data_IF_775788590111
#
_entry.id   IF_775788590111
#
_cell.length_a   1.000
_cell.length_b   1.000
_cell.length_c   1.000
_cell.angle_alpha   90.00
_cell.angle_beta   90.00
_cell.angle_gamma   90.00
#
_symmetry.space_group_name_H-M   'P 1'
#
loop_
_entity.id
_entity.type
_entity.pdbx_description
1 polymer ?
#
# COMPACT_ATOMS: atom_id res chain seq x y z
N UNK A 1 25.05 -0.25 -2.54
CA UNK A 1 23.63 -0.64 -2.59
C UNK A 1 23.45 -2.04 -2.39
N UNK A 2 22.24 -2.56 -1.88
CA UNK A 2 21.38 -3.91 -1.89
C UNK A 2 21.34 -4.38 -2.95
N UNK A 3 21.55 -6.02 -2.91
CA UNK A 3 20.86 -6.66 -3.78
C UNK A 3 19.59 -6.68 -4.37
N UNK A 4 19.53 -6.87 -5.90
CA UNK A 4 18.22 -6.89 -6.22
C UNK A 4 17.42 -7.73 -6.86
N UNK A 5 16.49 -8.02 -6.07
CA UNK A 5 15.53 -9.18 -6.21
C UNK A 5 14.21 -8.67 -7.17
N UNK A 6 14.21 -9.82 -8.31
CA UNK A 6 13.15 -9.68 -9.07
C UNK A 6 11.84 -10.60 -8.20
N UNK A 7 10.91 -10.05 -7.71
CA UNK A 7 9.60 -10.23 -6.91
C UNK A 7 9.00 -11.30 -8.26
N UNK A 8 8.77 -12.70 -8.03
CA UNK A 8 7.67 -13.54 -8.96
C UNK A 8 6.13 -13.64 -8.08
N UNK A 9 5.37 -13.60 -9.13
CA UNK A 9 4.23 -13.88 -8.35
C UNK A 9 4.17 -14.85 -7.63
N UNK A 10 4.56 -16.03 -7.43
CA UNK A 10 4.79 -17.12 -6.33
C UNK A 10 5.50 -16.78 -5.05
N UNK A 11 6.03 -15.43 -5.50
CA UNK A 11 6.53 -15.37 -3.79
C UNK A 11 5.83 -14.43 -2.99
N UNK A 12 5.19 -13.72 -3.69
CA UNK A 12 3.58 -12.99 -3.26
C UNK A 12 2.35 -13.76 -2.74
N UNK A 13 2.56 -14.72 -3.10
CA UNK A 13 1.30 -15.74 -2.06
C UNK A 13 2.10 -16.24 -0.88
N UNK A 14 3.52 -15.98 -0.57
CA UNK A 14 4.33 -16.13 0.79
C UNK A 14 3.79 -14.89 1.57
N UNK A 15 3.10 -14.19 1.22
CA UNK A 15 2.45 -12.84 2.04
C UNK A 15 0.82 -13.29 2.35
N UNK A 16 0.23 -14.34 1.95
CA UNK A 16 -1.09 -14.21 2.42
C UNK A 16 -1.44 -15.20 3.48
N UNK A 17 -1.88 -14.71 4.19
CA UNK A 17 -2.65 -15.96 5.35
C UNK A 17 -3.51 -16.51 4.98
N UNK A 18 -3.79 -18.33 5.09
CA UNK A 18 -4.88 -19.00 4.67
C UNK A 18 -5.77 -18.52 6.24
N UNK A 19 -6.76 -18.33 6.47
CA UNK A 19 -7.58 -19.09 7.49
C UNK A 19 -7.31 -20.23 7.93
N UNK A 20 -7.70 -20.37 9.24
CA UNK A 20 -7.79 -21.77 9.62
C UNK A 20 -9.20 -21.78 10.62
N UNK A 21 -10.15 -22.40 10.81
CA UNK A 21 -10.92 -23.32 11.78
C UNK A 21 -10.86 -22.05 12.83
N UNK A 22 -9.54 -22.04 13.78
CA UNK A 22 -9.64 -21.02 14.68
C UNK A 22 -9.50 -19.78 14.45
N UNK A 23 -9.62 -19.35 13.18
CA UNK A 23 -9.31 -17.97 12.69
C UNK A 23 -10.88 -16.77 12.94
N UNK A 24 -10.10 -15.54 13.66
CA UNK A 24 -11.73 -14.92 13.58
C UNK A 24 -11.42 -13.87 12.65
N UNK A 25 -11.98 -12.22 12.88
CA UNK A 25 -11.61 -10.95 11.95
C UNK A 25 -10.93 -10.45 12.62
N UNK A 26 -10.33 -10.45 14.38
CA UNK A 26 -9.19 -9.50 14.46
C UNK A 26 -7.51 -10.81 14.37
N UNK A 27 -7.86 -11.98 14.25
CA UNK A 27 -6.66 -12.88 13.90
C UNK A 27 -6.23 -13.07 12.57
N UNK A 28 -7.03 -12.81 11.74
CA UNK A 28 -7.25 -12.20 10.23
C UNK A 28 -6.05 -11.24 9.79
N UNK A 29 -6.10 -10.08 11.01
CA UNK A 29 -5.63 -8.30 10.88
C UNK A 29 -7.03 -7.43 10.76
N UNK A 30 -6.75 -5.91 11.23
CA UNK A 30 -7.31 -5.06 11.51
C UNK A 30 -6.57 -4.36 10.93
N UNK A 31 -7.08 -3.58 9.75
CA UNK A 31 -6.86 -2.30 8.89
C UNK A 31 -7.06 -1.37 9.41
N UNK A 32 -6.61 0.15 10.16
CA UNK A 32 -7.39 1.36 10.06
C UNK A 32 -7.33 2.08 9.04
N UNK A 33 -7.59 2.78 8.33
CA UNK A 33 -8.06 3.63 7.48
C UNK A 33 -8.20 4.98 7.06
N UNK A 34 -7.06 6.20 7.22
CA UNK A 34 -7.40 7.17 6.63
C UNK A 34 -6.85 7.50 5.48
N UNK A 35 -8.42 7.73 5.03
CA UNK A 35 -7.87 8.21 3.74
C UNK A 35 -9.50 9.10 2.89
N UNK A 36 -9.36 10.22 1.75
CA UNK A 36 -10.49 10.81 1.16
C UNK A 36 -10.68 12.02 2.49
N UNK A 37 -10.77 13.08 2.04
CA UNK A 37 -11.50 14.47 2.56
C UNK A 37 -12.47 14.81 2.24
N UNK A 38 -13.54 15.89 2.18
CA UNK A 38 -14.52 15.99 2.08
C UNK A 38 -14.55 16.72 0.18
N UNK A 39 -13.11 16.92 -0.33
CA UNK A 39 -12.61 17.18 -1.86
C UNK A 39 -12.77 15.74 -2.54
N UNK A 40 -12.05 14.49 -2.15
CA UNK A 40 -11.60 13.69 -2.37
C UNK A 40 -11.66 12.48 -2.18
N UNK A 41 -13.05 11.94 -1.45
CA UNK A 41 -14.00 11.22 -1.21
C UNK A 41 -13.79 9.76 -1.55
N UNK A 42 -13.56 9.50 -2.96
CA UNK A 42 -13.47 8.43 -3.57
C UNK A 42 -11.85 7.91 -3.84
N UNK A 43 -10.75 8.95 -2.83
CA UNK A 43 -9.74 7.41 -2.12
C UNK A 43 -10.04 6.99 -0.97
N UNK A 44 -11.06 7.25 -0.33
CA UNK A 44 -11.90 6.89 0.88
C UNK A 44 -12.35 5.27 0.45
N UNK A 45 -13.01 5.57 -0.70
CA UNK A 45 -14.26 4.15 -1.22
C UNK A 45 -12.94 3.62 -1.89
N UNK A 46 -11.96 3.33 -2.93
CA UNK A 46 -11.27 2.82 -3.53
C UNK A 46 -10.34 1.72 -2.50
N UNK A 47 -9.64 2.84 -1.76
CA UNK A 47 -8.44 1.91 -0.18
C UNK A 47 -9.44 1.52 0.45
N UNK A 48 -10.38 0.97 1.06
CA UNK A 48 -11.49 0.56 1.98
C UNK A 48 -11.85 -0.64 1.60
N UNK A 49 -12.24 -0.22 -0.08
CA UNK A 49 -12.94 -1.22 -1.04
C UNK A 49 -11.81 -2.43 -1.13
N UNK A 50 -10.76 -1.69 -1.57
CA UNK A 50 -9.42 -2.48 -1.80
C UNK A 50 -8.94 -3.11 -0.24
N UNK A 51 -8.83 -2.77 0.38
CA UNK A 51 -8.14 -3.66 2.02
C UNK A 51 -9.64 -4.61 1.78
N UNK A 52 -10.81 -4.40 1.94
CA UNK A 52 -11.89 -5.40 1.74
C UNK A 52 -11.62 -6.32 1.30
N UNK A 53 -10.96 -6.59 -0.14
CA UNK A 53 -11.23 -7.59 -0.65
C UNK A 53 -9.52 -8.31 -0.88
N UNK A 54 -8.67 -7.65 -0.22
CA UNK A 54 -7.88 -8.23 0.11
C UNK A 54 -7.35 -9.39 1.12
N UNK A 55 -8.57 -9.97 1.68
CA UNK A 55 -8.19 -11.21 2.31
C UNK A 55 -8.10 -10.83 3.99
N UNK A 56 -8.10 -9.51 4.65
CA UNK A 56 -8.57 -8.79 5.66
C UNK A 56 -9.07 -8.93 6.19
N UNK A 57 -9.08 -8.81 7.89
CA UNK A 57 -10.16 -9.62 8.78
C UNK A 57 -11.28 -8.49 9.07
N UNK A 58 -10.71 -7.77 9.10
CA UNK A 58 -11.46 -6.24 9.27
C UNK A 58 -10.81 -5.09 9.30
N UNK A 59 -11.90 -3.70 8.21
CA UNK A 59 -11.47 -2.83 7.89
C UNK A 59 -11.77 -1.62 9.03
N UNK A 60 -11.20 -0.80 9.49
CA UNK A 60 -11.56 0.60 10.46
C UNK A 60 -11.47 1.42 9.29
N UNK A 61 -12.69 2.54 9.36
CA UNK A 61 -12.44 3.39 8.73
C UNK A 61 -12.39 5.09 9.37
N UNK A 62 -11.67 5.65 9.45
CA UNK A 62 -12.16 7.31 9.69
C UNK A 62 -11.84 8.45 8.99
N UNK A 63 -12.39 9.85 8.72
CA UNK A 63 -12.87 10.54 8.00
C UNK A 63 -13.77 11.08 8.23
N UNK A 64 -14.03 12.11 6.75
CA UNK A 64 -15.12 13.20 7.08
C UNK A 64 -16.57 12.27 7.17
N UNK A 65 -17.64 12.93 7.60
CA UNK A 65 -19.00 12.16 7.65
C UNK A 65 -19.99 12.08 6.20
N UNK A 66 -19.38 13.21 5.32
CA UNK A 66 -19.28 12.94 3.62
C UNK A 66 -18.82 11.30 3.40
N UNK A 67 -17.27 11.20 3.09
CA UNK A 67 -16.42 10.26 2.84
C UNK A 67 -16.96 8.59 3.92
N UNK A 68 -17.38 8.73 4.70
CA UNK A 68 -17.99 7.90 5.83
C UNK A 68 -19.36 7.13 4.89
N UNK A 69 -20.06 7.86 4.53
CA UNK A 69 -21.21 7.31 4.03
C UNK A 69 -21.13 7.14 2.87
N UNK A 70 -20.21 7.39 1.91
CA UNK A 70 -20.33 7.09 0.78
C UNK A 70 -19.12 5.32 1.16
N UNK A 71 -18.08 5.55 1.78
CA UNK A 71 -17.96 4.01 2.22
C UNK A 71 -18.44 3.05 2.23
N UNK A 72 -19.61 3.37 3.60
CA UNK A 72 -20.66 2.61 3.59
C UNK A 72 -21.54 2.20 2.91
N UNK A 73 -21.95 3.07 1.53
CA UNK A 73 -22.76 2.57 0.38
C UNK A 73 -22.14 1.61 -0.33
N UNK A 74 -20.61 1.34 0.09
CA UNK A 74 -19.74 0.93 -1.19
C UNK A 74 -19.49 -0.15 -0.61
N UNK A 75 -19.26 0.08 0.71
CA UNK A 75 -18.59 -1.92 1.48
C UNK A 75 -19.27 -1.12 3.20
N UNK A 76 -20.42 -1.69 3.25
CA UNK A 76 -21.20 -1.70 4.44
C UNK A 76 -20.34 -2.96 5.25
N UNK A 77 -19.77 -3.75 4.84
CA UNK A 77 -18.68 -4.62 6.47
C UNK A 77 -17.40 -3.35 6.87
N UNK A 78 -17.57 -2.70 6.66
CA UNK A 78 -16.70 -1.37 6.94
C UNK A 78 -16.82 -0.78 7.93
N UNK A 79 -16.18 -0.95 9.40
CA UNK A 79 -16.62 0.02 10.33
C UNK A 79 -15.92 1.39 10.71
N UNK A 80 -17.01 1.77 9.93
CA UNK A 80 -16.68 3.75 9.68
C UNK A 80 -16.91 4.21 11.25
N UNK A 81 -15.93 5.67 11.45
CA UNK A 81 -16.07 6.20 12.81
C UNK A 81 -15.66 7.65 12.70
N UNK A 82 -15.78 8.46 13.48
CA UNK A 82 -15.04 9.78 13.54
C UNK A 82 -13.68 9.54 13.62
N UNK A 83 -13.18 9.34 14.70
CA UNK A 83 -11.86 8.69 14.70
C UNK A 83 -11.85 7.33 14.87
N UNK A 84 -10.47 6.78 14.45
CA UNK A 84 -10.17 5.40 14.70
C UNK A 84 -9.98 4.77 16.38
N UNK A 85 -11.25 3.73 16.29
CA UNK A 85 -11.29 3.24 17.35
C UNK A 85 -11.08 1.82 18.00
N UNK A 86 -10.39 1.09 19.03
CA UNK A 86 -9.98 0.10 19.20
C UNK A 86 -8.72 -0.49 18.41
N UNK A 87 -8.43 -1.80 18.58
CA UNK A 87 -7.44 -2.48 17.90
C UNK A 87 -7.17 -2.05 16.36
N UNK A 88 -6.29 -2.02 15.97
CA UNK A 88 -5.64 -1.90 14.41
C UNK A 88 -3.99 -2.35 14.50
N UNK A 89 -3.94 -3.24 13.60
CA UNK A 89 -3.29 -4.08 13.71
C UNK A 89 -1.38 -3.34 12.19
N UNK A 90 -2.68 -2.67 11.46
CA UNK A 90 -1.70 -1.22 10.57
C UNK A 90 -2.46 -0.10 10.13
N UNK A 91 -1.78 0.57 9.99
CA UNK A 91 -2.74 1.73 9.53
C UNK A 91 -2.02 2.23 7.80
N UNK A 92 -3.10 2.57 7.15
CA UNK A 92 -3.09 3.33 5.66
C UNK A 92 -3.67 4.70 5.82
N UNK A 93 -3.04 5.97 5.56
CA UNK A 93 -3.26 7.25 5.73
C UNK A 93 -2.45 7.74 3.91
N UNK A 94 -3.62 8.84 3.87
CA UNK A 94 -2.56 9.75 2.86
C UNK A 94 -3.29 10.23 1.52
N UNK A 95 -3.84 8.91 1.12
CA UNK A 95 -4.70 8.72 -0.11
C UNK A 95 -5.75 9.85 -0.38
N UNK A 96 -6.18 10.75 -0.69
CA UNK A 96 -7.15 11.84 -1.17
C UNK A 96 -7.25 12.52 0.20
N UNK A 97 -6.26 12.74 0.94
CA UNK A 97 -6.08 14.19 1.75
C UNK A 97 -5.24 14.86 1.24
N UNK A 98 -5.93 16.29 1.14
CA UNK A 98 -5.03 17.48 0.46
C UNK A 98 -3.58 17.74 0.40
N UNK A 99 -2.71 18.04 -0.12
CA UNK A 99 -1.72 18.25 0.16
C UNK A 99 -1.55 19.92 0.60
N UNK A 100 -0.48 20.47 1.56
CA UNK A 100 0.03 21.92 2.02
C UNK A 100 -0.82 22.90 1.03
N UNK A 101 -0.83 22.63 -0.15
CA UNK A 101 -0.93 23.75 -1.35
C UNK A 101 -2.63 23.96 -1.65
N UNK A 102 -3.41 22.37 -1.12
CA UNK A 102 -4.66 22.12 -1.65
C UNK A 102 -5.38 22.34 -0.20
N UNK A 103 -5.01 22.53 0.74
CA UNK A 103 -5.68 22.25 2.03
C UNK A 103 -6.18 23.57 2.79
N UNK A 104 -7.70 23.93 2.03
CA UNK A 104 -8.62 24.88 1.70
C UNK A 104 -9.36 24.82 2.85
N UNK A 105 -9.66 23.45 3.64
CA UNK A 105 -10.82 23.08 4.42
C UNK A 105 -10.42 23.08 5.94
N UNK A 106 -11.33 23.80 7.31
CA UNK A 106 -10.80 23.63 8.38
C UNK A 106 -10.79 21.94 8.56
N UNK A 107 -11.91 21.26 7.74
CA UNK A 107 -12.21 19.68 8.31
C UNK A 107 -10.66 19.31 7.51
N UNK A 108 -9.67 19.45 6.58
CA UNK A 108 -8.86 18.97 5.99
C UNK A 108 -7.56 19.29 6.50
N UNK A 109 -7.51 20.85 7.43
CA UNK A 109 -6.26 21.10 8.22
C UNK A 109 -6.95 20.32 9.64
N UNK A 110 -7.41 19.91 10.24
CA UNK A 110 -7.65 18.94 11.62
C UNK A 110 -7.41 17.88 11.20
N UNK A 111 -7.61 16.56 10.15
CA UNK A 111 -7.13 15.74 9.39
C UNK A 111 -5.68 15.68 8.70
N UNK A 112 -5.46 16.51 8.74
CA UNK A 112 -4.17 16.56 8.31
C UNK A 112 -2.65 16.50 9.82
N UNK A 113 -3.48 17.82 10.61
CA UNK A 113 -2.97 17.73 11.94
C UNK A 113 -3.25 16.49 12.66
N UNK A 114 -4.17 15.61 12.51
CA UNK A 114 -4.03 14.32 12.88
C UNK A 114 -3.33 12.66 12.24
N UNK A 115 -2.81 12.99 10.91
CA UNK A 115 -2.41 12.35 10.30
C UNK A 115 -0.61 12.79 11.09
N UNK A 116 -0.39 14.18 11.06
CA UNK A 116 0.81 14.28 11.29
C UNK A 116 1.14 14.00 12.77
N UNK A 117 0.26 13.90 13.70
CA UNK A 117 0.95 13.68 15.17
C UNK A 117 0.70 11.79 15.27
N UNK A 118 0.19 11.22 14.22
CA UNK A 118 0.35 10.03 14.06
C UNK A 118 1.74 9.19 14.04
N UNK A 119 2.03 10.28 12.91
CA UNK A 119 3.26 9.84 11.55
C UNK A 119 4.48 10.78 13.06
N UNK A 120 4.50 11.47 13.66
CA UNK A 120 5.42 11.80 14.43
C UNK A 120 5.50 11.00 16.24
N UNK A 121 4.57 9.89 16.10
CA UNK A 121 5.19 9.07 17.35
C UNK A 121 5.86 8.00 16.46
N UNK A 122 6.47 7.34 15.33
CA UNK A 122 7.10 6.70 14.49
C UNK A 122 8.79 7.41 14.36
N UNK A 123 8.45 8.94 14.52
CA UNK A 123 9.81 9.51 14.89
C UNK A 123 10.30 9.24 15.82
N UNK A 124 9.33 9.50 17.18
CA UNK A 124 10.18 9.19 18.70
C UNK A 124 10.59 7.53 18.43
N UNK A 125 9.81 6.44 18.19
CA UNK A 125 10.08 5.33 18.50
C UNK A 125 11.46 5.26 17.63
N UNK A 126 11.85 5.55 16.41
CA UNK A 126 13.11 5.44 15.79
C UNK A 126 14.35 5.91 16.33
N UNK A 127 13.94 6.75 17.09
CA UNK A 127 15.11 7.51 18.24
C UNK A 127 15.00 6.74 19.63
N UNK A 128 14.14 6.08 19.58
CA UNK A 128 14.26 4.96 21.23
C UNK A 128 14.78 3.86 21.29
N UNK A 129 16.11 3.71 21.51
CA UNK A 129 17.13 3.07 21.68
C UNK A 129 17.02 1.88 22.85
N UNK A 130 16.18 2.17 23.71
CA UNK A 130 15.52 0.43 24.82
C UNK A 130 14.73 -0.58 24.01
N UNK A 131 15.76 -1.58 23.77
CA UNK A 131 14.93 -2.52 22.85
C UNK A 131 14.16 -3.48 23.60
N UNK A 132 14.22 -3.74 25.49
CA UNK A 132 13.79 -4.16 25.97
C UNK A 132 12.10 -4.14 26.50
N UNK A 133 11.82 -2.70 26.37
CA UNK A 133 10.36 -1.84 26.27
C UNK A 133 9.38 -2.07 25.67
N UNK A 134 9.62 -2.49 24.46
CA UNK A 134 8.79 -2.20 23.14
C UNK A 134 7.92 -3.23 23.12
N UNK A 135 7.70 -4.20 23.85
CA UNK A 135 6.78 -5.80 22.96
C UNK A 135 5.39 -5.46 23.44
N UNK A 136 5.00 -4.49 24.47
CA UNK A 136 3.69 -4.14 24.63
C UNK A 136 2.71 -3.01 23.93
N UNK A 137 3.60 -2.00 23.52
CA UNK A 137 3.00 -0.72 22.82
C UNK A 137 4.24 -0.62 21.40
N UNK A 138 4.72 -1.09 20.55
CA UNK A 138 5.35 -0.99 19.55
C UNK A 138 3.82 -0.65 18.41
N UNK A 139 4.32 0.45 17.96
CA UNK A 139 3.38 1.38 16.80
C UNK A 139 2.64 0.50 16.20
N UNK A 140 1.59 0.10 15.21
CA UNK A 140 1.45 -0.67 13.97
C UNK A 140 2.38 0.24 12.81
N UNK A 141 2.52 -1.25 11.80
CA UNK A 141 3.27 -0.32 10.83
C UNK A 141 2.01 0.33 10.30
N UNK A 142 2.43 1.63 9.37
CA UNK A 142 2.15 2.40 8.82
C UNK A 142 2.33 2.31 7.08
N UNK A 143 0.90 2.77 5.95
CA UNK A 143 1.01 2.54 4.94
C UNK A 143 0.90 4.44 4.37
N UNK A 144 2.10 5.10 4.17
CA UNK A 144 1.80 6.54 4.26
C UNK A 144 1.84 7.26 2.14
N UNK A 145 0.42 7.56 1.86
CA UNK A 145 0.88 7.66 0.55
C UNK A 145 0.07 9.34 0.02
N UNK A 146 0.11 9.91 -0.61
CA UNK A 146 -0.07 10.88 -1.78
C UNK A 146 -0.13 12.01 -0.42
N UNK A 147 -0.75 12.84 0.22
CA UNK A 147 -1.35 14.19 0.55
C UNK A 147 -0.23 13.93 1.84
N UNK A 148 -0.36 12.69 2.67
CA UNK A 148 0.34 12.07 4.14
C UNK A 148 1.76 12.35 3.83
N UNK A 149 2.59 12.07 2.48
CA UNK A 149 4.04 12.58 2.41
C UNK A 149 4.95 13.37 2.92
N UNK A 150 4.19 14.62 2.91
CA UNK A 150 4.77 15.67 3.18
C UNK A 150 5.14 16.24 4.79
N UNK A 151 3.86 15.15 4.99
CA UNK A 151 3.56 15.67 6.63
C UNK A 151 4.52 14.51 7.09
N UNK A 152 5.56 14.14 6.80
CA UNK A 152 6.60 12.67 7.19
C UNK A 152 7.53 13.28 8.22
N UNK A 153 7.91 13.06 9.20
CA UNK A 153 9.09 13.28 10.01
C UNK A 153 10.69 13.38 9.31
N UNK A 154 11.24 13.79 9.46
CA UNK A 154 12.82 13.75 8.91
C UNK A 154 13.48 12.21 8.62
N UNK A 155 13.12 11.75 9.90
CA UNK A 155 13.10 10.55 10.22
C UNK A 155 12.33 9.76 10.84
N UNK A 156 12.31 8.49 10.29
CA UNK A 156 11.56 7.34 10.73
C UNK A 156 11.97 5.44 10.88
N UNK A 157 11.11 4.79 10.51
CA UNK A 157 11.74 3.15 10.60
C UNK A 157 10.93 2.32 9.54
N UNK A 158 11.80 0.99 9.48
CA UNK A 158 11.64 0.33 8.44
C UNK A 158 9.77 0.27 8.01
N UNK A 159 9.13 0.30 9.12
CA UNK A 159 7.26 -0.26 9.36
C UNK A 159 6.45 0.61 8.99
N UNK A 160 7.22 2.00 8.56
CA UNK A 160 6.64 2.93 7.82
C UNK A 160 7.05 2.98 6.53
N UNK A 161 6.03 2.41 5.65
CA UNK A 161 5.82 1.94 4.09
C UNK A 161 5.36 3.29 3.42
N UNK A 162 5.78 3.84 2.03
CA UNK A 162 5.92 5.34 1.68
C UNK A 162 5.93 4.50 0.25
N UNK A 163 4.50 5.03 -0.23
CA UNK A 163 4.18 5.02 -1.91
C UNK A 163 4.29 5.80 -3.21
N UNK A 164 5.22 6.81 -2.94
CA UNK A 164 5.65 7.78 -3.84
C UNK A 164 5.72 7.43 -5.26
N UNK A 165 4.69 8.24 -6.16
CA UNK A 165 5.05 8.07 -7.33
C UNK A 165 6.53 9.03 -7.79
N UNK A 166 6.93 9.15 -8.98
CA UNK A 166 8.18 10.20 -8.91
C UNK A 166 7.91 11.43 -9.19
N UNK A 167 7.04 12.13 -9.38
CA UNK A 167 6.82 13.49 -8.71
C UNK A 167 6.63 13.95 -7.22
N UNK A 168 5.69 12.82 -6.63
CA UNK A 168 6.18 12.40 -5.27
C UNK A 168 7.50 12.60 -4.64
N UNK A 169 8.18 11.85 -5.25
CA UNK A 169 9.63 11.23 -4.71
C UNK A 169 10.49 12.70 -4.75
N UNK A 170 10.16 13.58 -6.11
CA UNK A 170 11.02 14.81 -6.16
C UNK A 170 10.45 15.80 -5.14
N UNK A 171 8.87 16.01 -4.75
CA UNK A 171 8.63 16.82 -3.42
C UNK A 171 9.24 16.32 -2.01
N UNK A 172 9.52 15.03 -1.88
CA UNK A 172 10.02 14.64 -0.96
C UNK A 172 11.42 14.43 -1.04
N UNK A 173 12.38 14.87 -1.81
CA UNK A 173 13.50 15.12 -1.71
C UNK A 173 13.93 16.40 -1.37
N UNK A 174 12.93 17.42 -1.82
CA UNK A 174 13.12 18.85 -1.39
C UNK A 174 13.39 19.06 -0.24
N UNK A 175 12.75 18.04 0.91
CA UNK A 175 12.64 18.17 1.88
C UNK A 175 13.78 17.90 2.72
N UNK A 176 14.60 17.68 1.78
CA UNK A 176 16.23 17.06 2.37
C UNK A 176 17.41 18.05 1.76
N UNK A 177 16.69 19.50 1.12
CA UNK A 177 17.58 19.93 0.42
C UNK A 177 18.08 19.68 -0.79
N UNK A 178 17.49 18.35 -1.50
CA UNK A 178 17.51 17.71 -2.62
C UNK A 178 16.96 18.44 -4.47
N UNK A 179 17.34 18.85 -5.36
CA UNK A 179 16.57 18.63 -6.08
C UNK A 179 16.81 17.78 -7.30
N UNK A 180 16.12 17.14 -7.29
CA UNK A 180 15.94 15.91 -8.47
C UNK A 180 15.26 15.67 -9.07
N UNK A 181 15.39 15.71 -10.32
CA UNK A 181 13.73 16.14 -11.61
C UNK A 181 13.29 14.48 -11.67
N UNK A 182 11.90 14.53 -11.90
CA UNK A 182 11.16 13.39 -12.36
C UNK A 182 11.88 12.83 -13.68
N UNK A 183 12.40 13.08 -14.39
CA UNK A 183 13.38 12.86 -15.28
C UNK A 183 14.85 11.52 -14.92
N UNK A 184 15.49 12.22 -13.51
CA UNK A 184 16.42 11.26 -13.20
C UNK A 184 15.85 10.32 -12.57
N UNK A 185 14.83 10.37 -11.23
CA UNK A 185 14.15 9.07 -10.78
C UNK A 185 13.58 8.12 -11.79
N UNK A 186 12.68 8.53 -12.45
CA UNK A 186 12.68 7.80 -13.91
C UNK A 186 13.68 6.94 -14.67
N UNK A 187 14.80 7.51 -14.86
CA UNK A 187 15.94 6.90 -15.49
C UNK A 187 16.68 6.03 -14.46
N UNK A 188 16.96 6.16 -13.43
CA UNK A 188 17.05 6.03 -12.19
C UNK A 188 16.25 5.29 -10.64
N UNK A 189 15.53 4.46 -10.79
CA UNK A 189 14.58 4.44 -9.69
C UNK A 189 14.83 3.92 -8.53
N UNK A 190 15.59 2.55 -9.07
CA UNK A 190 16.22 1.77 -7.78
C UNK A 190 17.05 2.47 -6.94
N UNK A 191 17.91 3.14 -7.57
CA UNK A 191 18.82 4.30 -6.74
C UNK A 191 17.88 5.64 -5.93
N UNK A 192 17.29 6.17 -6.38
CA UNK A 192 16.31 6.64 -6.26
C UNK A 192 15.76 6.26 -5.07
N UNK A 193 14.76 5.10 -4.83
CA UNK A 193 14.10 4.36 -4.36
C UNK A 193 15.11 4.34 -2.92
N UNK A 194 16.39 3.52 -2.88
CA UNK A 194 17.29 3.58 -2.05
C UNK A 194 17.92 5.03 -1.30
N UNK A 195 17.64 6.14 -1.70
CA UNK A 195 18.39 7.14 -1.56
C UNK A 195 17.24 7.93 -0.67
N UNK A 196 15.76 7.55 -0.72
CA UNK A 196 14.98 8.19 0.00
C UNK A 196 14.58 6.88 0.95
N UNK A 197 14.98 5.91 0.69
CA UNK A 197 14.83 4.37 2.04
C UNK A 197 15.93 4.67 3.16
N UNK A 198 17.21 5.50 3.16
CA UNK A 198 18.21 5.85 3.59
C UNK A 198 17.94 7.68 4.09
N UNK A 199 17.88 8.45 3.72
CA UNK A 199 17.25 9.59 4.24
C UNK A 199 16.02 9.44 4.74
N UNK A 200 15.28 8.81 4.84
CA UNK A 200 13.82 8.79 5.78
C UNK A 200 14.02 7.93 6.92
N UNK A 201 14.60 6.35 6.42
CA UNK A 201 14.38 5.02 7.66
C UNK A 201 13.47 4.55 6.87
N UNK A 202 12.91 4.84 6.22
CA UNK A 202 11.21 4.02 5.85
C UNK A 202 11.62 3.02 4.89
N UNK A 203 10.71 2.30 4.69
CA UNK A 203 10.14 1.35 3.32
C UNK A 203 10.05 2.53 2.62
N UNK A 204 10.26 2.02 1.28
CA UNK A 204 9.71 3.37 0.50
C UNK A 204 9.87 2.48 -1.07
N UNK A 205 8.40 2.21 -1.27
CA UNK A 205 7.79 1.54 -2.79
C UNK A 205 7.63 3.25 -3.97
N UNK A 206 8.58 3.06 -5.19
CA UNK A 206 8.88 4.12 -6.12
C UNK A 206 7.41 3.52 -6.91
N UNK A 207 6.22 4.31 -7.39
CA UNK A 207 5.60 3.52 -7.94
C UNK A 207 5.71 4.13 -9.65
N UNK A 208 5.54 3.31 -10.55
CA UNK A 208 5.80 3.48 -11.76
C UNK A 208 5.96 1.89 -13.29
N UNK A 209 5.88 2.33 -14.13
CA UNK A 209 5.83 1.39 -15.12
C UNK A 209 6.94 -0.43 -14.60
N UNK A 210 8.13 -0.02 -14.03
CA UNK A 210 8.26 -1.02 -13.06
C UNK A 210 8.58 -0.41 -11.61
N UNK A 211 7.51 -0.76 -10.41
CA UNK A 211 7.92 -0.95 -8.98
C UNK A 211 9.21 -0.91 -8.32
N UNK A 212 9.66 -0.37 -7.85
CA UNK A 212 10.81 -0.68 -7.27
C UNK A 212 11.00 -0.34 -5.68
N UNK A 213 11.10 -0.93 -4.24
CA UNK A 213 10.75 -1.08 -3.44
C UNK A 213 12.01 -1.49 -2.49
N UNK A 214 12.49 -0.35 -1.30
CA UNK A 214 14.06 -0.33 -0.97
C UNK A 214 13.82 -0.52 0.87
N UNK A 215 14.32 -0.66 1.14
CA UNK A 215 14.36 -0.38 2.68
C UNK A 215 15.75 0.08 3.08
N UNK A 216 16.05 0.97 3.79
CA UNK A 216 17.19 1.52 3.93
C UNK A 216 18.39 0.34 4.31
N UNK A 217 19.33 0.66 3.35
CA UNK A 217 20.67 0.11 3.67
C UNK A 217 21.44 -0.65 4.66
N UNK A 218 21.26 -0.27 6.20
CA UNK A 218 20.80 -0.63 7.01
C UNK A 218 20.72 -2.07 7.98
N UNK A 219 19.61 -1.90 6.74
CA UNK A 219 18.61 -2.88 7.13
C UNK A 219 18.74 -4.65 6.65
N UNK A 220 19.83 -4.38 5.56
CA UNK A 220 20.13 -5.48 4.81
C UNK A 220 19.65 -6.21 4.16
N UNK A 221 17.96 -5.45 3.58
CA UNK A 221 17.09 -6.02 2.60
C UNK A 221 17.29 -5.90 1.54
N UNK A 222 17.25 -6.58 0.60
CA UNK A 222 16.99 -6.42 -1.02
C UNK A 222 16.55 -5.88 -1.51
N UNK A 223 16.19 -5.47 -2.58
CA UNK A 223 15.83 -4.21 -3.24
C UNK A 223 14.89 -4.86 -3.80
N UNK A 224 13.43 -4.84 -3.99
CA UNK A 224 12.30 -5.82 -4.71
C UNK A 224 12.75 -5.20 -5.52
N UNK A 225 12.01 -5.40 -6.74
CA UNK A 225 11.32 -5.09 -8.28
C UNK A 225 10.28 -6.14 -8.57
N UNK A 226 8.68 -4.99 -9.03
CA UNK A 226 7.83 -5.70 -9.39
C UNK A 226 7.54 -4.75 -10.45
N UNK A 227 7.17 -6.08 -11.80
CA UNK A 227 6.94 -5.80 -13.09
C UNK A 227 6.29 -6.72 -13.79
N UNK A 228 4.65 -6.29 -13.72
CA UNK A 228 4.33 -7.42 -14.10
C UNK A 228 2.87 -6.32 -14.61
N UNK A 229 2.45 -4.93 -14.82
CA UNK A 229 1.28 -4.41 -14.56
C UNK A 229 1.11 -4.42 -16.40
N UNK A 230 -0.64 -3.70 -16.57
CA UNK A 230 -0.34 -2.95 -17.95
C UNK A 230 -0.45 -1.67 -18.33
N UNK A 231 -0.13 -1.38 -18.90
CA UNK A 231 -0.25 0.21 -19.39
C UNK A 231 -1.04 0.53 -19.03
N UNK A 232 -2.30 0.13 -18.93
CA UNK A 232 -3.80 0.25 -18.24
C UNK A 232 -3.96 0.71 -17.15
N UNK A 233 -2.44 0.83 -16.36
CA UNK A 233 -2.68 0.71 -14.57
C UNK A 233 -2.69 2.16 -14.23
N UNK A 234 -2.36 3.45 -15.69
CA UNK A 234 -2.14 4.49 -15.54
C UNK A 234 -3.81 5.12 -15.74
N UNK A 235 -4.79 4.91 -14.66
CA UNK A 235 -6.35 5.35 -14.57
C UNK A 235 -5.79 5.91 -12.92
N UNK A 236 -6.68 7.13 -12.76
CA UNK A 236 -6.87 7.36 -11.44
C UNK A 236 -7.26 6.28 -10.52
N UNK A 237 -7.10 6.68 -9.35
CA UNK A 237 -7.31 6.08 -8.58
C UNK A 237 -6.73 4.41 -8.15
N UNK A 238 -5.54 4.37 -8.92
CA UNK A 238 -4.93 2.83 -9.04
C UNK A 238 -3.88 2.72 -7.72
N UNK A 239 -3.08 4.18 -7.59
CA UNK A 239 -2.82 4.32 -6.25
C UNK A 239 -3.54 4.09 -5.09
N UNK A 240 -5.02 4.36 -4.82
CA UNK A 240 -5.72 4.45 -3.75
C UNK A 240 -5.85 2.62 -3.66
N UNK A 241 -6.12 2.10 -4.63
CA UNK A 241 -6.49 0.73 -4.55
C UNK A 241 -5.19 0.00 -3.71
N UNK A 242 -3.61 0.23 -4.56
CA UNK A 242 -2.46 -0.19 -4.10
C UNK A 242 -2.07 -0.23 -2.39
N UNK A 243 -2.88 1.23 -2.66
CA UNK A 243 -2.26 1.67 -0.97
C UNK A 243 -3.76 0.70 -0.02
N UNK A 244 -4.99 0.68 -0.04
CA UNK A 244 -5.31 -0.22 0.60
C UNK A 244 -5.26 -1.91 0.68
N UNK A 245 -4.42 -2.41 -0.91
CA UNK A 245 -4.06 -3.86 -0.51
C UNK A 245 -2.75 -3.88 0.30
N UNK A 246 -1.67 -2.80 0.38
CA UNK A 246 -0.20 -2.39 0.79
C UNK A 246 -0.95 -2.62 2.33
N UNK A 247 -2.00 -1.73 2.91
CA UNK A 247 -2.44 -1.83 4.36
C UNK A 247 -3.21 -3.15 4.70
N UNK A 248 -3.52 -4.03 4.39
CA UNK A 248 -4.70 -5.14 4.25
C UNK A 248 -3.02 -6.00 4.60
N UNK A 249 -2.01 -6.15 3.58
CA UNK A 249 -1.17 -7.00 4.00
C UNK A 249 -0.30 -6.93 5.22
N UNK A 250 -0.14 -5.33 5.00
CA UNK A 250 0.80 -4.97 6.28
C UNK A 250 -0.04 -5.41 8.01
N UNK A 251 -1.09 -5.43 7.56
CA UNK A 251 -2.48 -6.00 9.19
C UNK A 251 -2.14 -7.19 9.11
N UNK A 252 -1.84 -7.80 7.92
CA UNK A 252 -1.67 -9.89 7.89
C UNK A 252 -0.88 -9.92 8.32
N UNK A 253 0.28 -9.14 8.40
CA UNK A 253 1.78 -9.85 8.80
C UNK A 253 1.72 -11.20 9.94
N UNK A 254 3.10 -11.68 10.24
CA UNK A 254 3.26 -12.10 11.51
C UNK A 254 3.72 -11.11 12.35
N UNK A 255 2.99 -11.63 13.82
CA UNK A 255 3.37 -10.79 14.53
C UNK A 255 4.34 -10.95 15.83
N UNK A 256 4.63 -12.32 15.26
CA UNK A 256 5.13 -12.77 17.15
C UNK A 256 6.76 -12.87 16.69
N UNK A 257 7.80 -11.73 15.85
CA UNK A 257 8.76 -11.62 15.71
C UNK A 257 8.69 -10.14 14.94
N UNK A 258 8.31 -9.03 15.65
CA UNK A 258 8.20 -8.04 14.57
C UNK A 258 9.65 -7.72 13.75
N UNK A 259 10.80 -7.50 14.33
CA UNK A 259 12.20 -7.62 14.19
C UNK A 259 12.86 -8.06 13.03
N UNK A 260 12.18 -9.47 12.55
CA UNK A 260 12.19 -9.95 11.41
C UNK A 260 11.16 -10.04 10.13
N UNK A 261 10.46 -8.93 10.60
CA UNK A 261 9.29 -9.15 9.65
C UNK A 261 9.75 -7.80 8.26
N UNK A 262 9.89 -8.51 7.07
CA UNK A 262 10.51 -7.70 6.06
C UNK A 262 9.16 -6.74 5.07
N UNK A 263 8.94 -5.33 5.43
CA UNK A 263 8.33 -4.62 5.29
C UNK A 263 8.58 -4.43 3.66
N UNK A 264 9.62 -4.48 2.87
CA UNK A 264 9.96 -4.29 1.34
C UNK A 264 9.28 -5.25 0.47
N UNK A 265 9.59 -6.90 1.29
CA UNK A 265 8.68 -7.73 0.40
C UNK A 265 7.23 -7.70 0.81
N UNK A 266 6.42 -7.55 1.63
CA UNK A 266 5.21 -7.22 1.69
C UNK A 266 4.80 -5.77 1.01
N UNK A 267 5.65 -5.03 0.98
CA UNK A 267 5.28 -3.94 -0.15
C UNK A 267 5.07 -4.26 -1.71
N UNK A 268 6.32 -4.78 -2.29
CA UNK A 268 6.49 -5.60 -3.30
C UNK A 268 5.41 -6.54 -3.41
N UNK A 269 5.32 -7.65 -2.64
CA UNK A 269 3.90 -7.93 -2.73
C UNK A 269 2.59 -7.69 -3.04
N UNK A 270 2.15 -6.28 -2.31
CA UNK A 270 1.15 -5.45 -2.60
C UNK A 270 1.03 -5.14 -3.83
N UNK A 271 2.49 -4.60 -4.21
CA UNK A 271 2.51 -4.07 -6.07
C UNK A 271 2.25 -5.08 -6.62
N UNK A 272 2.85 -6.40 -6.89
CA UNK A 272 2.92 -7.60 -7.71
C UNK A 272 1.32 -7.99 -7.67
N UNK A 273 0.58 -8.35 -6.72
CA UNK A 273 -1.06 -8.02 -6.54
C UNK A 273 -1.61 -7.55 -7.37
N UNK A 274 -1.34 -6.03 -7.18
CA UNK A 274 -2.42 -5.06 -7.64
C UNK A 274 -1.98 -5.19 -9.12
N UNK A 275 -0.41 -5.37 -9.59
CA UNK A 275 -0.17 -5.52 -11.21
C UNK A 275 -0.72 -6.65 -11.67
N UNK A 276 -0.76 -7.85 -11.55
CA UNK A 276 -1.60 -9.08 -11.72
C UNK A 276 -3.26 -8.61 -11.25
N UNK A 277 -4.42 -8.38 -10.80
CA UNK A 277 -5.11 -8.33 -10.76
C UNK A 277 -5.54 -6.52 -11.70
N UNK A 278 -4.79 -5.89 -12.38
CA UNK A 278 -4.65 -4.65 -13.76
C UNK A 278 -4.95 -5.86 -14.73
N UNK A 279 -4.02 -6.91 -14.49
CA UNK A 279 -3.64 -7.65 -15.92
C UNK A 279 -4.86 -8.54 -16.38
N UNK A 280 -5.09 -9.27 -14.72
CA UNK A 280 -6.32 -10.06 -15.22
C UNK A 280 -7.99 -9.33 -15.51
N UNK A 281 -7.75 -7.62 -15.39
CA UNK A 281 -8.99 -7.35 -15.31
C UNK A 281 -8.92 -6.48 -16.80
N UNK A 282 -7.74 -6.08 -17.41
CA UNK A 282 -7.57 -5.72 -18.51
C UNK A 282 -7.98 -6.73 -19.94
N UNK A 283 -7.70 -8.08 -19.73
CA UNK A 283 -7.85 -8.94 -20.37
C UNK A 283 -8.92 -10.19 -20.24
N UNK A 284 -10.21 -9.65 -18.84
CA UNK A 284 -10.97 -10.13 -19.10
C UNK A 284 -12.02 -9.62 -19.70
N UNK A 285 -12.16 -10.07 -21.11
CA UNK A 285 -13.80 -10.20 -21.93
C UNK A 285 -14.40 -10.67 -21.22
N UNK A 286 -15.89 -10.20 -21.09
CA UNK A 286 -16.73 -11.05 -20.39
C UNK A 286 -17.59 -12.65 -20.67
N UNK A 287 -17.04 -13.52 -21.33
CA UNK A 287 -17.08 -14.50 -21.56
C UNK A 287 -15.95 -15.54 -21.40
N UNK A 288 -14.85 -15.41 -21.00
CA UNK A 288 -14.08 -16.50 -20.71
C UNK A 288 -14.10 -17.28 -19.13
N UNK A 289 -14.51 -18.31 -18.96
CA UNK A 289 -14.33 -18.91 -17.85
C UNK A 289 -12.82 -18.30 -16.82
N UNK A 290 -13.03 -17.55 -15.70
CA UNK A 290 -12.04 -16.95 -15.08
C UNK A 290 -10.70 -18.24 -14.90
N UNK A 291 -10.61 -19.74 -14.76
CA UNK A 291 -10.12 -20.56 -14.48
C UNK A 291 -8.91 -20.61 -16.14
N UNK A 292 -9.66 -20.72 -16.82
CA UNK A 292 -8.91 -20.86 -17.98
C UNK A 292 -8.07 -19.87 -18.54
N UNK A 293 -8.54 -18.18 -18.44
CA UNK A 293 -7.85 -17.61 -18.70
C UNK A 293 -6.54 -17.44 -17.80
N UNK A 294 -6.56 -17.41 -16.79
CA UNK A 294 -5.46 -17.68 -15.67
C UNK A 294 -4.56 -18.68 -15.83
N UNK A 295 -4.91 -20.03 -16.21
CA UNK A 295 -4.16 -20.91 -16.62
C UNK A 295 -2.97 -20.71 -17.62
N UNK A 296 -4.03 -19.63 -18.88
CA UNK A 296 -3.50 -19.64 -20.02
C UNK A 296 -2.36 -18.51 -19.64
N UNK A 297 -2.80 -17.07 -18.60
CA UNK A 297 -1.60 -16.60 -18.18
C UNK A 297 -0.26 -16.93 -17.66
N UNK A 298 -0.69 -18.05 -16.46
CA UNK A 298 0.27 -18.53 -15.78
C UNK A 298 1.30 -19.72 -16.93
N UNK A 299 0.77 -19.81 -18.17
CA UNK A 299 1.33 -20.69 -19.07
C UNK A 299 1.60 -20.38 -20.33
N UNK A 300 1.52 -19.34 -20.55
CA UNK A 300 2.11 -18.42 -22.10
C UNK A 300 3.74 -17.91 -22.05
N UNK A 301 4.47 -18.66 -23.01
CA UNK A 301 5.58 -17.79 -23.31
C UNK A 301 6.26 -16.91 -23.91
N UNK A 302 4.59 -16.60 -24.22
CA UNK A 302 4.48 -15.10 -25.29
C UNK A 302 3.08 -14.65 -25.42
N UNK A 303 2.61 -13.47 -25.28
CA UNK A 303 1.30 -12.96 -24.74
C UNK A 303 0.10 -12.90 -25.75
N UNK A 304 -0.45 -13.32 -25.92
CA UNK A 304 -1.68 -13.18 -26.65
C UNK A 304 -2.68 -13.02 -26.21
N UNK A 305 -3.40 -12.02 -26.22
CA UNK A 305 -4.86 -11.17 -25.76
C UNK A 305 -5.20 -9.78 -25.99
N UNK A 306 -5.86 -9.36 -27.00
CA UNK A 306 -6.27 -7.60 -26.61
C UNK A 306 -6.54 -7.15 -25.10
N UNK A 307 -5.86 -6.30 -24.82
CA UNK A 307 -5.94 -5.69 -23.71
C UNK A 307 -6.76 -4.83 -23.87
N UNK A 308 -7.99 -4.36 -22.85
CA UNK A 308 -9.26 -2.90 -22.76
C UNK A 308 -8.90 -2.09 -21.99
N UNK A 309 -8.76 -1.15 -21.82
CA UNK A 309 -8.97 -0.07 -20.92
C UNK A 309 -9.48 -0.78 -19.78
N UNK A 310 -9.52 -0.43 -18.32
CA UNK A 310 -9.92 -0.72 -17.10
C UNK A 310 -9.85 1.27 -16.03
N UNK A 311 -10.66 0.43 -14.66
CA UNK A 311 -10.56 1.96 -14.02
C UNK A 311 -10.16 0.95 -12.78
N UNK A 312 -10.07 1.93 -11.70
CA UNK A 312 -9.48 1.15 -10.37
C UNK A 312 -10.49 -0.08 -9.83
N UNK A 313 -11.75 0.19 -10.27
CA UNK A 313 -12.90 -0.76 -9.71
C UNK A 313 -12.63 -1.74 -9.90
N UNK A 314 -11.83 -2.10 -11.11
CA UNK A 314 -11.86 -3.38 -11.71
C UNK A 314 -10.78 -4.32 -11.38
N UNK A 315 -9.87 -3.37 -10.77
CA UNK A 315 -8.64 -3.88 -10.56
C UNK A 315 -9.00 -4.66 -8.78
N UNK A 316 -10.17 -3.94 -8.04
CA UNK A 316 -10.87 -4.31 -6.84
C UNK A 316 -11.50 -5.56 -7.26
N UNK A 317 -12.19 -5.77 -8.16
CA UNK A 317 -13.28 -6.85 -8.75
C UNK A 317 -12.09 -7.96 -8.85
N UNK A 318 -11.44 -7.95 -9.44
CA UNK A 318 -10.29 -8.97 -9.78
C UNK A 318 -9.51 -9.66 -8.69
N UNK A 319 -9.39 -8.75 -7.17
CA UNK A 319 -8.69 -9.34 -6.38
C UNK A 319 -8.76 -10.60 -5.79
N UNK A 320 -10.63 -10.96 -5.24
CA UNK A 320 -10.84 -12.18 -4.84
C UNK A 320 -10.42 -13.51 -5.55
N UNK A 321 -10.29 -13.66 -7.40
CA UNK A 321 -10.30 -14.23 -8.00
C UNK A 321 -9.03 -14.52 -7.81
N UNK A 322 -7.62 -12.86 -7.86
CA UNK A 322 -6.41 -13.65 -8.11
C UNK A 322 -5.76 -14.08 -6.75
N UNK A 323 -6.22 -13.45 -5.57
CA UNK A 323 -6.12 -14.32 -4.40
C UNK A 323 -6.54 -15.77 -4.29
N UNK A 324 -7.82 -15.94 -4.61
CA UNK A 324 -7.83 -17.66 -5.14
C UNK A 324 -7.17 -18.31 -5.54
N UNK A 325 -6.07 -17.56 -6.30
CA UNK A 325 -5.44 -18.56 -7.45
C UNK A 325 -4.07 -18.87 -6.54
N UNK A 326 -3.67 -17.22 -6.33
CA UNK A 326 -2.51 -17.49 -5.58
C UNK A 326 -1.95 -18.42 -4.25
N UNK A 327 -3.39 -18.56 -3.50
CA UNK A 327 -3.13 -19.47 -2.73
C UNK A 327 -3.01 -20.81 -2.76
N UNK A 328 -3.74 -20.69 -3.96
CA UNK A 328 -3.77 -22.78 -4.88
C UNK A 328 -2.15 -22.69 -5.42
N UNK A 329 -1.49 -21.95 -6.02
CA UNK A 329 -0.37 -22.08 -6.71
C UNK A 329 0.72 -22.72 -5.83
N UNK A 330 0.77 -23.75 -4.70
CA UNK A 330 1.73 -24.61 -4.34
C UNK A 330 1.88 -26.35 -5.19
#
# INVERSE_FOLDING_TARGET
>A
MSPLVNLATKDASKCLKIPNQSSNKYSRGVLGVITGSNEYPGAAVLSTRAAAYANIGMVRYSGPLRAQNLVLQASPEVVASQNLQGKVDAITVGSGIPDESNCNSESAQEQREQIANILKNYENESQSSNIQSQSQNALPPICVDAGALDLLPKKVCAKVVLTPHAGELCSLFKRYDLEISVQEILKNPVEYAQKAADLTGATVLVKGATTVVASASYTHTPIYIAQYGPTWLATAGSGDVLAGILGALLAQREKQDESRTNYAFIAASAAVIHEICAVFASRSSGGNSYTQLVQDMLKAKKPLALEHPIVASDIISALPHVLGILINMK
#
